data_IF_887331307027
#
_entry.id   IF_887331307027
#
_cell.length_a   1.000
_cell.length_b   1.000
_cell.length_c   1.000
_cell.angle_alpha   90.00
_cell.angle_beta   90.00
_cell.angle_gamma   90.00
#
_symmetry.space_group_name_H-M   'P 1'
#
loop_
_entity.id
_entity.type
_entity.pdbx_description
1 polymer ?
#
# COMPACT_ATOMS: atom_id res chain seq x y z
N UNK A 1 -18.26 6.86 -8.29
CA UNK A 1 -17.88 5.86 -7.26
C UNK A 1 -16.47 6.66 -6.84
N UNK A 2 -16.36 6.55 -5.35
CA UNK A 2 -14.95 6.65 -4.58
C UNK A 2 -13.96 5.89 -5.29
N UNK A 3 -12.96 6.32 -5.63
CA UNK A 3 -12.15 5.72 -6.50
C UNK A 3 -11.26 5.11 -5.77
N UNK A 4 -11.32 4.50 -4.82
CA UNK A 4 -10.92 3.40 -3.74
C UNK A 4 -9.83 2.26 -4.15
N UNK A 5 -8.43 3.28 -5.09
CA UNK A 5 -6.96 3.04 -5.48
C UNK A 5 -6.67 2.51 -3.85
N UNK A 6 -6.98 1.38 -3.19
CA UNK A 6 -6.41 1.35 -1.86
C UNK A 6 -5.63 -0.29 -2.86
N UNK A 7 -4.10 0.38 -1.75
CA UNK A 7 -3.21 -0.61 -2.11
C UNK A 7 -2.69 -1.54 -0.50
N UNK A 8 -3.05 -2.37 -0.61
CA UNK A 8 -2.73 -3.22 0.93
C UNK A 8 -1.51 -4.39 1.02
N UNK A 9 -0.39 -3.66 1.48
CA UNK A 9 1.00 -4.43 1.73
C UNK A 9 0.77 -5.30 2.80
N UNK A 10 0.48 -6.56 2.89
CA UNK A 10 1.24 -7.21 4.41
C UNK A 10 1.96 -8.60 3.85
N UNK A 11 2.51 -8.79 5.46
CA UNK A 11 3.08 -10.34 5.31
C UNK A 11 2.61 -11.50 4.12
N UNK A 12 3.42 -12.49 3.68
CA UNK A 12 2.89 -13.20 3.46
C UNK A 12 3.68 -14.75 4.00
N UNK A 13 2.94 -15.77 4.13
CA UNK A 13 3.37 -16.88 4.61
C UNK A 13 4.84 -16.96 4.98
N UNK A 14 5.34 -17.09 3.80
CA UNK A 14 6.91 -17.50 3.50
C UNK A 14 7.99 -16.69 3.49
N UNK A 15 7.86 -15.90 4.21
CA UNK A 15 9.28 -14.19 4.41
C UNK A 15 8.87 -13.44 3.40
N UNK A 16 7.82 -13.23 2.49
CA UNK A 16 7.42 -12.47 1.78
C UNK A 16 6.57 -11.37 2.18
N UNK A 17 5.96 -10.15 1.30
CA UNK A 17 5.03 -9.34 1.09
C UNK A 17 4.64 -9.86 -0.15
N UNK A 18 3.15 -9.54 0.27
CA UNK A 18 2.28 -9.11 -0.60
C UNK A 18 1.13 -7.75 -0.72
N UNK A 19 1.28 -7.36 -2.16
CA UNK A 19 0.27 -6.06 -2.92
C UNK A 19 -1.34 -6.77 -2.75
N UNK A 20 -2.57 -6.22 -2.28
CA UNK A 20 -3.52 -6.57 -2.59
C UNK A 20 -4.12 -5.29 -2.88
N UNK A 21 -5.46 -5.21 -3.69
CA UNK A 21 -6.32 -4.31 -3.34
C UNK A 21 -7.53 -4.69 -3.48
N UNK A 22 -8.54 -3.97 -2.77
CA UNK A 22 -9.88 -4.15 -2.40
C UNK A 22 -10.60 -5.27 -3.69
N UNK A 23 -11.58 -6.20 -2.86
CA UNK A 23 -12.11 -7.33 -4.00
C UNK A 23 -11.15 -7.84 -4.76
N UNK A 24 -10.18 -8.26 -4.79
CA UNK A 24 -8.80 -9.04 -5.74
C UNK A 24 -9.09 -10.26 -4.83
N UNK A 25 -9.46 -11.24 -5.74
CA UNK A 25 -9.25 -12.84 -4.39
C UNK A 25 -7.75 -13.24 -4.43
N UNK A 26 -6.56 -12.03 -5.39
CA UNK A 26 -5.16 -12.62 -5.05
C UNK A 26 -4.61 -11.66 -4.85
N UNK A 27 -2.96 -11.50 -4.79
CA UNK A 27 -1.91 -10.54 -4.60
C UNK A 27 -1.96 -9.82 -5.91
N UNK A 28 -1.98 -8.44 -6.29
CA UNK A 28 -1.86 -8.12 -7.43
C UNK A 28 -0.11 -8.51 -7.85
N UNK A 29 0.75 -8.19 -6.33
CA UNK A 29 2.02 -8.64 -6.50
C UNK A 29 2.52 -8.75 -5.21
N UNK A 30 3.59 -9.32 -5.61
CA UNK A 30 4.60 -10.46 -3.86
C UNK A 30 6.03 -9.70 -4.03
N UNK A 31 6.83 -9.40 -3.09
CA UNK A 31 7.98 -9.18 -2.93
C UNK A 31 8.81 -9.86 -2.11
N UNK A 32 9.86 -10.01 -2.06
CA UNK A 32 10.69 -10.60 -0.50
C UNK A 32 10.89 -10.07 0.55
N UNK A 33 11.25 -8.38 0.68
CA UNK A 33 11.04 -7.31 1.08
C UNK A 33 9.71 -6.30 1.23
N UNK A 34 9.19 -5.92 2.60
CA UNK A 34 8.76 -4.60 2.36
C UNK A 34 8.64 -3.59 1.44
N UNK A 35 10.15 -2.96 1.21
CA UNK A 35 10.43 -1.83 1.15
C UNK A 35 9.54 -2.16 -0.34
N UNK A 36 10.54 -3.35 -0.98
CA UNK A 36 9.69 -3.98 -2.23
C UNK A 36 8.12 -3.83 -2.98
N UNK A 37 7.37 -4.26 -1.88
CA UNK A 37 6.23 -4.81 -2.04
C UNK A 37 5.71 -3.05 -1.70
N UNK A 38 5.46 -2.09 -0.64
CA UNK A 38 5.51 -1.16 -0.94
C UNK A 38 5.92 0.31 -1.54
N UNK A 39 6.95 -0.39 -3.06
CA UNK A 39 7.28 0.08 -3.71
C UNK A 39 6.03 -0.07 -5.12
N UNK A 40 6.20 -1.06 -5.20
CA UNK A 40 5.32 -1.55 -5.96
C UNK A 40 3.58 -1.14 -6.09
N UNK A 41 2.99 -1.18 -4.62
CA UNK A 41 1.88 -0.65 -4.46
C UNK A 41 1.99 0.78 -4.59
N UNK A 42 2.93 1.88 -4.31
CA UNK A 42 2.58 3.01 -4.81
C UNK A 42 3.04 3.24 -6.21
N UNK A 43 3.58 2.62 -6.90
CA UNK A 43 3.74 2.69 -8.17
C UNK A 43 2.06 1.91 -9.00
N UNK A 44 1.69 1.04 -8.77
CA UNK A 44 0.25 0.69 -9.02
C UNK A 44 -0.94 1.60 -8.73
N UNK A 45 -0.63 2.11 -7.59
CA UNK A 45 -1.83 3.32 -7.03
C UNK A 45 -1.39 4.70 -7.76
N UNK A 46 -0.43 5.03 -8.33
CA UNK A 46 -0.08 6.10 -8.89
C UNK A 46 -0.80 5.85 -10.40
N UNK A 47 -0.41 4.68 -11.20
CA UNK A 47 -0.99 4.08 -12.18
C UNK A 47 -2.55 4.13 -12.32
N UNK A 48 -3.17 4.07 -11.30
CA UNK A 48 -4.53 4.23 -11.10
C UNK A 48 -4.98 5.10 -11.11
N UNK A 49 -4.25 6.54 -11.02
CA UNK A 49 -4.79 7.47 -10.54
C UNK A 49 -4.42 8.66 -9.20
N UNK A 50 -3.59 7.91 -8.71
CA UNK A 50 -3.96 7.95 -6.85
C UNK A 50 -4.16 7.13 -5.76
N UNK A 51 -4.17 7.23 -4.71
CA UNK A 51 -5.15 6.80 -3.76
C UNK A 51 -4.20 6.12 -2.65
N UNK A 52 -4.63 5.04 -2.04
CA UNK A 52 -3.91 5.18 -0.54
C UNK A 52 -3.09 3.27 -0.71
N UNK A 53 -2.12 3.51 0.15
CA UNK A 53 -1.74 2.59 0.15
C UNK A 53 -1.32 1.83 1.60
N UNK A 54 -1.77 0.89 2.59
CA UNK A 54 -2.00 0.78 3.69
C UNK A 54 -0.80 -0.34 4.09
N UNK A 55 0.05 -0.35 5.28
CA UNK A 55 1.01 -1.42 5.48
C UNK A 55 0.63 -2.39 6.54
N UNK A 56 0.32 -3.52 6.23
CA UNK A 56 -0.19 -4.44 7.86
C UNK A 56 1.12 -5.11 8.25
N UNK A 57 1.14 -5.08 9.54
CA UNK A 57 2.15 -5.73 9.84
C UNK A 57 1.74 -7.63 10.34
N UNK A 58 2.64 -8.19 10.72
CA UNK A 58 2.53 -9.66 10.95
C UNK A 58 1.66 -10.06 11.88
N UNK A 59 1.21 -9.16 12.78
CA UNK A 59 -0.66 -9.26 13.41
C UNK A 59 -1.80 -8.39 12.48
N UNK A 60 -1.62 -7.97 11.55
CA UNK A 60 -2.83 -7.84 10.68
C UNK A 60 -2.88 -6.35 10.72
N UNK A 61 -2.24 -5.79 11.79
CA UNK A 61 -2.80 -4.61 12.47
C UNK A 61 -1.73 -3.24 10.87
N UNK A 62 -2.37 -2.15 10.82
CA UNK A 62 -2.28 -1.04 10.23
C UNK A 62 -0.84 -0.56 10.74
N UNK A 63 0.19 -0.72 10.56
CA UNK A 63 1.45 0.01 10.79
C UNK A 63 1.78 1.48 10.30
N UNK A 64 1.49 1.48 9.00
CA UNK A 64 1.58 2.91 8.42
C UNK A 64 0.71 2.71 7.35
N UNK A 65 0.20 4.03 6.53
CA UNK A 65 -0.51 4.47 5.49
C UNK A 65 0.11 5.99 4.91
N UNK A 66 0.70 5.80 3.68
CA UNK A 66 0.63 6.76 2.73
C UNK A 66 -0.17 6.93 1.13
N UNK A 67 -0.46 8.01 1.54
CA UNK A 67 -1.39 8.49 0.23
C UNK A 67 -0.28 8.50 -1.31
N UNK A 68 -0.71 8.40 -1.58
CA UNK A 68 -0.10 8.45 -3.24
C UNK A 68 -1.04 9.58 -3.94
N UNK A 69 -0.39 10.72 -4.32
CA UNK A 69 -1.14 11.26 -4.95
C UNK A 69 -1.12 11.27 -6.46
N UNK A 70 -2.39 12.00 -7.00
CA UNK A 70 -3.35 13.02 -6.77
C UNK A 70 -4.42 12.11 -5.80
N UNK A 71 -3.97 11.17 -5.04
CA UNK A 71 -5.01 10.49 -4.01
C UNK A 71 -5.41 11.58 -3.02
N UNK A 72 -6.35 10.95 -2.35
CA UNK A 72 -7.17 12.27 -1.47
C UNK A 72 -6.41 11.88 -0.10
N UNK A 73 -6.54 12.88 0.75
CA UNK A 73 -5.05 12.49 1.91
C UNK A 73 -5.93 11.59 3.01
N UNK A 74 -5.30 10.36 3.72
CA UNK A 74 -5.82 9.24 4.40
C UNK A 74 -5.66 10.25 5.81
N UNK A 75 -7.12 9.92 6.09
CA UNK A 75 -7.36 9.91 7.87
C UNK A 75 -6.34 9.73 9.17
N UNK A 76 -5.66 8.55 8.59
CA UNK A 76 -4.33 7.51 9.42
C UNK A 76 -3.47 8.97 8.80
N UNK A 77 -2.69 9.15 9.94
CA UNK A 77 -1.17 9.93 9.56
C UNK A 77 -0.02 8.99 9.36
N UNK A 78 0.07 9.65 7.69
CA UNK A 78 1.67 8.91 7.37
C UNK A 78 2.70 8.94 8.55
N UNK A 79 3.35 8.48 8.41
CA UNK A 79 4.60 8.06 10.15
C UNK A 79 6.00 8.43 9.01
N UNK A 80 6.00 8.45 7.94
CA UNK A 80 7.21 8.81 7.17
C UNK A 80 7.33 10.10 6.99
N UNK A 81 8.37 10.87 7.17
CA UNK A 81 8.31 12.64 6.44
C UNK A 81 8.24 12.25 5.24
N UNK A 82 7.38 13.22 4.82
CA UNK A 82 7.40 13.17 3.26
C UNK A 82 8.78 13.79 2.54
N UNK A 83 9.23 13.03 1.73
CA UNK A 83 10.55 13.06 1.21
C UNK A 83 10.46 14.16 0.43
N UNK A 84 10.52 15.23 0.16
CA UNK A 84 10.39 16.86 -0.14
C UNK A 84 11.28 16.60 -1.08
N UNK A 85 12.02 16.24 -2.26
CA UNK A 85 13.09 16.23 -3.13
C UNK A 85 12.44 17.41 -4.34
#
# INVERSE_FOLDING_TARGET
>A
MPNNNRRDVSPNSGNGWKVTKPGASKPTATSRTQSGAEKIAKKQTSDAGGGQVYIHNPKGVIRDADTVKPGNESPRKDTKPRSTD
#
